data_IF_970750770784
#
_entry.id   IF_970750770784
#
_cell.length_a   1.000
_cell.length_b   1.000
_cell.length_c   1.000
_cell.angle_alpha   90.00
_cell.angle_beta   90.00
_cell.angle_gamma   90.00
#
_symmetry.space_group_name_H-M   'P 1'
#
loop_
_entity.id
_entity.type
_entity.pdbx_description
1 polymer ?
#
# COMPACT_ATOMS: atom_id res chain seq x y z
N UNK A 1 -37.06 24.07 -40.66
CA UNK A 1 -35.97 24.81 -40.97
C UNK A 1 -35.43 26.34 -39.62
N UNK A 2 -34.56 26.05 -39.03
CA UNK A 2 -33.98 26.94 -38.49
C UNK A 2 -32.26 27.05 -38.46
N UNK A 3 -32.15 27.98 -39.12
CA UNK A 3 -31.24 28.90 -39.55
C UNK A 3 -30.63 29.93 -38.66
N UNK A 4 -29.22 29.81 -38.04
CA UNK A 4 -28.31 30.05 -37.71
C UNK A 4 -28.56 31.92 -37.05
N UNK A 5 -28.59 31.90 -35.89
CA UNK A 5 -27.42 33.59 -35.82
C UNK A 5 -26.86 33.13 -35.01
N UNK A 6 -25.62 33.67 -36.27
CA UNK A 6 -24.21 34.21 -35.31
C UNK A 6 -24.31 34.85 -33.52
N UNK A 7 -23.60 34.28 -33.00
CA UNK A 7 -23.27 35.23 -31.94
C UNK A 7 -22.66 36.25 -32.16
N UNK A 8 -22.77 37.47 -31.72
CA UNK A 8 -21.92 38.64 -31.79
C UNK A 8 -21.07 38.80 -30.61
N UNK A 9 -19.66 38.29 -31.53
CA UNK A 9 -18.35 39.10 -30.83
C UNK A 9 -18.90 40.31 -30.23
N UNK A 10 -18.55 40.47 -28.54
CA UNK A 10 -18.51 41.68 -27.86
C UNK A 10 -16.92 41.06 -27.49
N UNK A 11 -16.03 43.01 -27.65
CA UNK A 11 -14.75 43.27 -28.18
C UNK A 11 -14.52 42.73 -26.75
N UNK A 12 -13.57 42.06 -26.16
CA UNK A 12 -12.75 42.45 -25.24
C UNK A 12 -12.43 43.80 -25.73
N UNK A 13 -13.02 44.82 -24.37
CA UNK A 13 -12.54 45.54 -24.35
C UNK A 13 -11.65 45.56 -23.31
N UNK A 14 -10.11 46.19 -23.67
CA UNK A 14 -9.38 46.01 -22.86
C UNK A 14 -8.98 47.20 -21.56
N UNK A 15 -10.03 47.07 -20.82
CA UNK A 15 -10.43 47.79 -19.96
C UNK A 15 -9.41 48.80 -19.50
N UNK A 16 -8.47 49.35 -19.57
CA UNK A 16 -7.61 50.21 -19.98
C UNK A 16 -7.79 51.46 -18.50
N UNK A 17 -7.72 51.40 -17.51
CA UNK A 17 -7.81 51.75 -15.96
C UNK A 17 -8.37 53.73 -16.52
N UNK A 18 -9.30 53.99 -16.14
CA UNK A 18 -10.01 55.31 -16.46
C UNK A 18 -8.36 56.23 -16.33
N UNK A 19 -7.99 55.75 -15.33
CA UNK A 19 -6.71 56.65 -14.68
C UNK A 19 -5.02 55.84 -14.99
N UNK A 20 -4.41 56.53 -15.58
CA UNK A 20 -2.93 56.20 -16.09
C UNK A 20 -2.29 56.36 -14.80
N UNK A 21 -2.26 55.48 -13.57
CA UNK A 21 -1.44 55.81 -12.16
C UNK A 21 -0.49 55.35 -12.63
N UNK A 22 0.89 55.98 -12.75
CA UNK A 22 2.23 55.40 -12.06
C UNK A 22 2.35 54.06 -11.74
N UNK A 23 2.96 53.10 -11.83
CA UNK A 23 3.01 51.82 -11.55
C UNK A 23 3.20 51.67 -9.56
N UNK A 24 4.23 53.07 -9.63
CA UNK A 24 4.93 53.65 -8.17
C UNK A 24 3.68 54.06 -7.55
N UNK A 25 2.85 54.91 -8.13
CA UNK A 25 1.51 55.24 -7.41
C UNK A 25 0.57 54.27 -6.95
N UNK A 26 0.47 53.11 -7.62
CA UNK A 26 -0.36 51.99 -7.33
C UNK A 26 -0.08 51.31 -6.21
N UNK A 27 1.24 51.18 -6.33
CA UNK A 27 2.12 50.30 -5.32
C UNK A 27 1.89 51.19 -3.44
N UNK A 28 1.91 52.61 -3.47
CA UNK A 28 1.85 53.13 -2.73
C UNK A 28 0.33 53.07 -2.20
N UNK A 29 -1.10 53.16 -3.01
CA UNK A 29 -2.17 52.94 -2.93
C UNK A 29 -2.57 51.20 -2.14
N UNK A 30 -2.10 50.62 -2.52
CA UNK A 30 -1.87 48.84 -2.17
C UNK A 30 -1.18 48.57 -0.95
N UNK A 31 -0.05 49.68 -0.74
CA UNK A 31 0.46 50.02 1.22
C UNK A 31 -0.46 50.53 1.88
N UNK A 32 -0.98 51.63 1.89
CA UNK A 32 -2.07 52.78 2.16
C UNK A 32 -2.99 52.29 2.61
N UNK A 33 -3.41 51.28 1.57
CA UNK A 33 -5.39 50.83 2.11
C UNK A 33 -5.09 49.26 2.76
N UNK A 34 -3.76 49.45 3.36
CA UNK A 34 -3.60 48.10 3.85
C UNK A 34 -4.26 46.51 3.24
N UNK A 35 -4.51 46.60 2.07
CA UNK A 35 -5.69 45.50 1.50
C UNK A 35 -4.71 44.22 1.36
N UNK A 36 -2.96 44.39 1.38
CA UNK A 36 -2.14 43.13 1.79
C UNK A 36 -2.75 42.48 2.84
N UNK A 37 -2.90 43.49 3.99
CA UNK A 37 -2.69 42.25 5.45
C UNK A 37 -3.77 42.08 6.13
N UNK A 38 -5.22 42.58 4.76
CA UNK A 38 -6.76 42.29 4.90
C UNK A 38 -6.71 40.27 4.30
N UNK A 39 -5.82 40.45 3.14
CA UNK A 39 -6.09 38.70 2.63
C UNK A 39 -4.96 38.06 3.99
N UNK A 40 -5.75 37.17 4.13
CA UNK A 40 -5.51 35.87 5.14
C UNK A 40 -3.98 35.35 4.92
N UNK A 41 -2.99 35.59 5.39
CA UNK A 41 -1.48 34.81 4.81
C UNK A 41 -1.82 33.15 4.93
N UNK A 42 -2.66 32.57 5.13
CA UNK A 42 -2.76 31.95 5.67
C UNK A 42 -3.19 30.98 4.33
N UNK A 43 -4.06 31.75 3.07
CA UNK A 43 -4.14 31.20 1.47
C UNK A 43 -2.76 31.06 1.02
N UNK A 44 -1.63 31.26 0.98
CA UNK A 44 -0.26 31.27 0.18
C UNK A 44 0.76 30.19 1.08
N UNK A 45 0.67 29.18 2.20
CA UNK A 45 1.34 28.39 2.84
C UNK A 45 0.83 27.42 2.96
N UNK A 46 -0.42 27.39 2.13
CA UNK A 46 -1.48 25.67 2.61
C UNK A 46 -1.59 25.22 1.36
N UNK A 47 -1.26 25.29 0.47
CA UNK A 47 -2.03 24.71 -0.76
C UNK A 47 -0.97 23.54 -1.57
N UNK A 48 -0.21 22.85 -0.94
CA UNK A 48 0.61 21.66 -1.38
C UNK A 48 0.24 20.80 -0.28
N UNK A 49 0.73 21.18 1.57
CA UNK A 49 0.15 20.26 2.44
C UNK A 49 -1.86 20.38 2.70
N UNK A 50 -2.44 20.48 0.97
CA UNK A 50 -3.97 20.70 1.58
C UNK A 50 -4.00 19.10 1.40
N UNK A 51 -4.34 18.52 2.50
CA UNK A 51 -5.20 16.97 2.92
C UNK A 51 -5.30 16.13 1.92
N UNK A 52 -4.37 14.96 1.96
CA UNK A 52 -5.20 14.06 1.39
C UNK A 52 -6.29 13.55 2.43
N UNK A 53 -7.17 13.09 2.44
CA UNK A 53 -8.01 12.52 3.01
C UNK A 53 -7.37 11.27 3.35
N UNK A 54 -8.14 11.27 4.75
CA UNK A 54 -7.25 10.47 5.65
C UNK A 54 -7.56 9.07 4.95
N UNK A 55 -8.67 8.80 4.49
CA UNK A 55 -8.61 7.10 3.31
C UNK A 55 -7.82 7.29 2.25
N UNK A 56 -7.11 8.34 1.77
CA UNK A 56 -5.95 8.33 0.56
C UNK A 56 -5.20 8.03 1.24
N UNK A 57 -4.60 8.45 2.64
CA UNK A 57 -2.87 8.19 3.38
C UNK A 57 -3.50 6.94 3.38
N UNK A 58 -4.04 6.04 3.96
CA UNK A 58 -4.54 4.88 4.22
C UNK A 58 -4.38 4.21 3.36
N UNK A 59 -5.15 4.56 2.20
CA UNK A 59 -5.14 3.61 0.92
C UNK A 59 -3.02 3.50 0.08
N UNK A 60 -2.81 5.25 0.57
CA UNK A 60 -1.25 5.07 -0.01
C UNK A 60 -0.16 3.90 0.60
N UNK A 61 -0.84 4.08 2.31
CA UNK A 61 0.03 2.76 3.25
C UNK A 61 0.03 1.51 3.22
N UNK A 62 -1.53 1.32 2.81
CA UNK A 62 -2.06 -0.06 2.32
C UNK A 62 -1.02 -0.66 0.84
N UNK A 63 -1.04 0.39 -0.39
CA UNK A 63 -0.80 0.26 -1.49
C UNK A 63 0.88 -0.68 -1.43
N UNK A 64 1.07 0.28 -0.39
CA UNK A 64 3.11 0.60 -0.19
C UNK A 64 3.17 -1.17 0.47
N UNK A 65 2.36 -1.77 0.91
CA UNK A 65 2.21 -2.85 1.56
C UNK A 65 1.70 -4.13 0.50
N UNK A 66 0.78 -3.78 -0.14
CA UNK A 66 -0.06 -4.88 -0.96
C UNK A 66 0.83 -5.25 -1.70
N UNK A 67 1.59 -4.18 -2.85
CA UNK A 67 2.39 -4.30 -4.00
C UNK A 67 3.57 -5.21 -3.55
N UNK A 68 4.17 -4.71 -2.89
CA UNK A 68 5.68 -6.01 -2.21
C UNK A 68 4.77 -7.62 -2.06
N UNK A 69 4.04 -7.55 -1.30
CA UNK A 69 3.32 -8.55 -0.97
C UNK A 69 2.44 -9.47 -2.05
N UNK A 70 1.64 -8.73 -2.72
CA UNK A 70 1.46 -9.49 -3.79
C UNK A 70 2.76 -9.89 -4.94
N UNK A 71 4.17 -9.26 -5.30
CA UNK A 71 4.84 -9.70 -6.13
C UNK A 71 5.25 -11.05 -5.22
N UNK A 72 5.75 -11.05 -3.71
CA UNK A 72 6.00 -11.80 -2.64
C UNK A 72 5.38 -12.91 -3.22
N UNK A 73 4.08 -13.16 -3.29
CA UNK A 73 3.14 -14.44 -3.52
C UNK A 73 2.93 -14.24 -4.67
N UNK A 74 3.33 -14.14 -5.72
CA UNK A 74 3.85 -14.41 -7.18
C UNK A 74 5.37 -15.03 -7.63
N UNK A 75 6.40 -14.74 -6.71
CA UNK A 75 7.70 -15.23 -6.43
C UNK A 75 7.77 -16.19 -5.90
N UNK A 76 6.95 -16.79 -4.89
CA UNK A 76 7.02 -17.78 -4.21
C UNK A 76 6.32 -18.62 -4.85
N UNK A 77 5.12 -18.70 -5.73
CA UNK A 77 4.82 -19.61 -6.83
C UNK A 77 5.59 -20.11 -7.80
N UNK A 78 6.51 -19.05 -8.28
CA UNK A 78 7.37 -19.06 -9.31
C UNK A 78 8.52 -20.12 -8.63
N UNK A 79 8.90 -20.25 -7.38
CA UNK A 79 10.11 -20.57 -6.57
C UNK A 79 9.81 -22.24 -6.39
N UNK A 80 8.28 -22.57 -5.86
CA UNK A 80 8.31 -23.85 -5.96
C UNK A 80 7.97 -25.02 -6.66
N UNK A 81 7.56 -23.80 -8.22
CA UNK A 81 7.34 -24.53 -9.45
C UNK A 81 8.58 -25.08 -9.82
N UNK A 82 9.44 -24.63 -9.92
CA UNK A 82 10.98 -24.26 -9.92
C UNK A 82 11.88 -25.45 -9.02
N UNK A 83 11.42 -25.34 -7.56
CA UNK A 83 12.35 -26.37 -6.65
C UNK A 83 11.47 -27.93 -7.04
N UNK A 84 10.27 -28.26 -7.68
CA UNK A 84 10.16 -29.52 -8.14
C UNK A 84 9.88 -29.74 -9.44
N UNK A 85 10.89 -28.97 -10.14
CA UNK A 85 11.28 -29.13 -11.58
C UNK A 85 10.04 -29.29 -12.53
N UNK A 86 8.83 -28.57 -11.85
CA UNK A 86 7.70 -27.84 -13.22
C UNK A 86 7.71 -26.78 -13.49
N UNK A 87 7.27 -26.74 -14.42
CA UNK A 87 7.19 -25.09 -15.25
C UNK A 87 5.47 -24.25 -14.73
N UNK A 88 6.14 -23.33 -13.92
CA UNK A 88 4.39 -22.38 -13.91
C UNK A 88 3.45 -22.37 -15.00
N UNK A 89 2.64 -23.20 -15.42
CA UNK A 89 1.79 -22.77 -16.44
C UNK A 89 1.02 -21.24 -16.12
N UNK A 90 0.84 -20.50 -17.15
CA UNK A 90 0.23 -19.15 -17.43
C UNK A 90 -1.42 -19.01 -16.57
N UNK A 91 -2.42 -20.45 -16.67
CA UNK A 91 -3.21 -20.16 -16.49
C UNK A 91 -3.14 -20.99 -14.93
N UNK A 92 -2.56 -21.47 -14.16
CA UNK A 92 -1.97 -21.47 -12.89
C UNK A 92 -1.98 -20.85 -11.69
N UNK A 93 -0.50 -19.86 -12.50
CA UNK A 93 -0.56 -18.42 -11.71
C UNK A 93 -1.86 -17.56 -12.05
N UNK A 94 -2.55 -17.21 -12.86
CA UNK A 94 -3.83 -16.46 -13.02
C UNK A 94 -4.93 -16.95 -12.24
N UNK A 95 -4.97 -18.21 -12.45
CA UNK A 95 -6.07 -18.80 -11.22
C UNK A 95 -5.84 -18.69 -9.80
N UNK A 96 -4.08 -18.66 -9.32
CA UNK A 96 -4.03 -18.22 -7.64
C UNK A 96 -3.97 -17.09 -7.67
N UNK A 97 -3.39 -15.57 -8.65
CA UNK A 97 -3.24 -14.37 -8.72
C UNK A 97 -4.75 -13.19 -8.69
N UNK A 98 -6.04 -13.84 -8.96
CA UNK A 98 -6.83 -13.68 -9.59
C UNK A 98 -7.71 -13.83 -8.03
N UNK A 99 -8.12 -14.51 -7.22
CA UNK A 99 -8.39 -14.37 -5.91
C UNK A 99 -7.31 -14.31 -5.04
N UNK A 100 -6.45 -14.27 -5.04
CA UNK A 100 -5.01 -14.13 -4.14
C UNK A 100 -4.54 -12.63 -3.93
N UNK A 101 -5.26 -11.90 -5.14
CA UNK A 101 -4.39 -10.75 -5.30
C UNK A 101 -5.27 -9.66 -4.26
N UNK A 102 -6.91 -9.75 -4.62
CA UNK A 102 -8.10 -9.18 -3.45
C UNK A 102 -8.00 -9.59 -2.29
N UNK A 103 -7.74 -10.62 -1.51
CA UNK A 103 -7.79 -11.81 -0.44
C UNK A 103 -6.52 -11.11 0.29
N UNK A 104 -5.23 -10.53 -0.24
CA UNK A 104 -4.50 -10.51 0.70
C UNK A 104 -4.23 -8.50 0.50
N UNK A 105 -4.65 -7.85 -0.63
CA UNK A 105 -5.42 -6.52 -0.42
C UNK A 105 -6.44 -6.17 0.66
N UNK A 106 -7.16 -7.02 0.83
CA UNK A 106 -8.61 -6.75 1.87
C UNK A 106 -7.73 -7.26 2.97
N UNK A 107 -7.05 -8.15 3.30
CA UNK A 107 -6.69 -8.93 4.21
C UNK A 107 -5.47 -7.46 4.73
N UNK A 108 -4.92 -6.95 4.03
CA UNK A 108 -3.34 -5.79 4.29
C UNK A 108 -3.98 -4.84 4.41
N UNK A 109 -5.19 -3.96 4.19
CA UNK A 109 -5.86 -3.01 4.32
C UNK A 109 -6.49 -2.68 5.49
N UNK A 110 -7.27 -4.17 5.84
CA UNK A 110 -7.95 -4.11 7.23
C UNK A 110 -6.88 -4.16 8.22
N UNK A 111 -5.77 -4.76 8.33
CA UNK A 111 -5.00 -5.33 9.31
C UNK A 111 -3.87 -3.68 9.04
N UNK A 112 -3.65 -2.96 8.48
CA UNK A 112 -2.96 -2.13 8.96
C UNK A 112 -3.96 -0.76 9.57
N UNK A 113 -5.12 -0.95 9.16
CA UNK A 113 -5.81 0.05 10.49
C UNK A 113 -5.39 -0.30 11.51
N UNK A 114 -5.68 -1.63 11.97
CA UNK A 114 -5.45 -1.81 13.04
C UNK A 114 -4.21 -2.02 13.90
N UNK A 115 -3.02 -1.75 13.31
CA UNK A 115 -1.68 -2.11 13.83
C UNK A 115 -1.61 -1.86 15.43
N UNK A 116 -1.55 -0.33 15.87
CA UNK A 116 -1.68 -0.57 17.15
C UNK A 116 -1.95 -0.99 18.53
N UNK A 117 -3.07 -1.80 17.99
CA UNK A 117 -4.19 -2.74 18.65
C UNK A 117 -3.06 -3.64 19.81
N UNK A 118 -2.87 -4.23 20.71
CA UNK A 118 -2.29 -4.75 21.11
C UNK A 118 -2.86 -6.32 20.85
N UNK A 119 -4.50 -6.16 20.54
CA UNK A 119 -4.58 -7.66 20.17
C UNK A 119 -4.38 -7.78 18.71
N UNK A 120 -3.97 -6.99 17.81
CA UNK A 120 -3.56 -7.29 16.55
C UNK A 120 -1.97 -8.03 16.33
N UNK A 121 -1.19 -7.51 17.23
CA UNK A 121 0.14 -7.65 17.69
C UNK A 121 0.04 -8.94 18.02
N UNK A 122 -0.68 -9.49 19.34
CA UNK A 122 -0.75 -10.61 19.53
C UNK A 122 -1.69 -11.79 18.19
N UNK A 123 -2.53 -11.25 17.84
CA UNK A 123 -2.76 -11.87 16.19
C UNK A 123 -1.72 -12.11 15.47
N UNK A 124 -1.18 -11.54 14.75
CA UNK A 124 0.27 -11.21 14.23
C UNK A 124 0.87 -12.25 14.71
N UNK A 125 1.62 -12.03 15.97
CA UNK A 125 2.34 -13.32 16.63
C UNK A 125 1.96 -14.22 16.23
N UNK A 126 0.49 -14.98 16.69
CA UNK A 126 0.31 -16.24 16.78
C UNK A 126 0.18 -16.96 15.26
N UNK A 127 -0.21 -16.00 14.22
CA UNK A 127 -0.53 -16.21 12.87
C UNK A 127 0.96 -16.17 12.61
N UNK A 128 1.84 -15.30 12.73
CA UNK A 128 3.70 -15.82 12.06
C UNK A 128 4.09 -16.92 12.48
N UNK A 129 3.39 -17.14 13.96
CA UNK A 129 4.35 -18.63 14.58
C UNK A 129 3.40 -19.72 14.05
N UNK A 130 1.94 -19.58 13.92
CA UNK A 130 1.38 -20.71 13.01
C UNK A 130 1.44 -21.40 11.65
N UNK A 131 1.47 -20.01 10.96
CA UNK A 131 2.46 -20.28 9.24
C UNK A 131 3.34 -20.74 8.92
N UNK A 132 4.17 -20.45 10.32
CA UNK A 132 5.72 -20.47 9.94
C UNK A 132 5.98 -22.01 10.45
N UNK A 133 5.62 -22.75 11.71
CA UNK A 133 5.52 -24.25 11.70
C UNK A 133 4.53 -24.61 10.87
N UNK A 134 3.74 -24.42 10.11
CA UNK A 134 2.88 -24.77 9.19
C UNK A 134 3.64 -25.16 8.00
N UNK A 135 4.48 -24.11 7.36
CA UNK A 135 5.20 -23.91 6.42
C UNK A 135 6.31 -25.07 6.42
N UNK A 136 6.98 -25.25 7.55
CA UNK A 136 8.12 -26.38 7.20
C UNK A 136 7.63 -27.65 7.24
N UNK A 137 6.64 -27.54 8.62
CA UNK A 137 5.53 -29.04 8.40
C UNK A 137 5.28 -29.15 7.03
N UNK A 138 5.00 -28.91 6.41
CA UNK A 138 4.47 -28.91 4.94
C UNK A 138 5.41 -29.46 3.95
N UNK A 139 6.38 -28.32 3.92
CA UNK A 139 7.77 -28.73 2.95
C UNK A 139 8.97 -29.54 3.30
N UNK A 140 8.50 -30.16 4.36
CA UNK A 140 9.22 -31.93 5.34
C UNK A 140 8.28 -32.91 4.98
N UNK A 141 7.51 -32.68 5.13
CA UNK A 141 6.36 -33.91 5.45
C UNK A 141 5.20 -34.68 4.72
N UNK A 142 4.88 -33.28 3.61
CA UNK A 142 3.86 -33.70 2.50
C UNK A 142 4.20 -33.80 1.46
N UNK A 143 3.07 -34.60 0.26
CA UNK A 143 3.63 -34.37 -0.64
C UNK A 143 3.66 -33.04 -1.72
N UNK A 144 4.41 -33.14 -2.70
CA UNK A 144 4.79 -31.69 -3.47
C UNK A 144 3.22 -31.31 -4.33
N UNK A 145 2.13 -31.60 -4.65
CA UNK A 145 1.34 -31.01 -5.27
C UNK A 145 0.71 -30.40 -3.58
N UNK A 146 0.77 -30.97 -2.63
CA UNK A 146 0.24 -29.93 -1.55
C UNK A 146 1.07 -28.79 -1.10
N UNK A 147 2.46 -28.96 -1.31
CA UNK A 147 3.94 -28.07 -0.91
C UNK A 147 3.32 -26.90 -2.25
N UNK A 148 2.79 -27.46 -3.33
CA UNK A 148 2.67 -26.25 -4.48
C UNK A 148 1.37 -25.85 -4.26
N UNK A 149 0.07 -26.01 -3.59
CA UNK A 149 -1.10 -25.53 -3.36
C UNK A 149 -1.09 -24.32 -2.08
N UNK A 150 -0.40 -25.00 -1.05
CA UNK A 150 -0.20 -23.87 0.04
C UNK A 150 0.86 -23.30 0.96
N UNK A 151 1.89 -23.70 0.33
CA UNK A 151 3.40 -23.42 0.86
C UNK A 151 3.45 -21.87 0.55
N UNK A 152 2.93 -21.62 -0.63
CA UNK A 152 3.61 -19.59 -1.39
C UNK A 152 2.37 -18.63 -0.60
N UNK A 153 1.32 -18.92 -0.28
CA UNK A 153 0.61 -18.43 0.77
C UNK A 153 0.72 -18.69 1.98
N UNK A 154 1.08 -19.50 2.54
CA UNK A 154 1.37 -19.16 4.02
C UNK A 154 2.34 -19.04 4.19
N UNK A 155 4.08 -19.22 3.02
CA UNK A 155 5.10 -18.13 3.12
C UNK A 155 4.52 -16.97 3.37
N UNK A 156 4.10 -16.50 2.13
CA UNK A 156 3.32 -14.83 2.03
C UNK A 156 3.05 -14.23 3.58
N UNK A 157 2.14 -15.20 4.16
CA UNK A 157 1.25 -14.70 5.31
C UNK A 157 2.34 -14.53 6.56
N UNK A 158 3.47 -15.52 6.31
CA UNK A 158 4.26 -15.48 7.95
C UNK A 158 4.91 -14.01 7.53
N UNK A 159 5.71 -13.90 6.41
CA UNK A 159 6.23 -12.68 5.70
C UNK A 159 5.73 -11.25 6.25
N UNK A 160 4.26 -11.32 5.78
CA UNK A 160 3.29 -10.23 6.08
C UNK A 160 3.57 -10.22 8.00
N UNK A 161 3.00 -11.06 8.04
CA UNK A 161 2.84 -11.01 9.57
C UNK A 161 4.37 -10.63 10.72
N UNK A 162 5.46 -10.89 10.44
CA UNK A 162 6.91 -10.65 10.86
C UNK A 162 6.80 -9.40 10.60
N UNK A 163 6.52 -8.85 9.37
CA UNK A 163 6.90 -7.32 8.87
C UNK A 163 5.73 -6.32 9.68
N UNK A 164 4.50 -6.74 10.16
CA UNK A 164 3.33 -5.68 11.01
C UNK A 164 3.99 -6.29 12.24
N UNK A 165 4.55 -7.34 13.06
CA UNK A 165 4.62 -7.27 14.14
C UNK A 165 5.61 -6.34 14.67
N UNK A 166 5.36 -6.04 15.66
CA UNK A 166 6.61 -5.09 16.71
C UNK A 166 7.92 -6.18 16.53
N UNK A 167 8.67 -6.04 16.73
CA UNK A 167 10.15 -6.07 16.76
C UNK A 167 10.12 -7.96 17.98
N UNK A 168 9.91 -7.49 19.08
CA UNK A 168 9.78 -8.70 20.59
C UNK A 168 9.29 -9.47 19.76
N UNK A 169 7.58 -9.44 19.93
CA UNK A 169 6.75 -10.29 18.94
C UNK A 169 7.52 -11.29 17.60
N UNK A 170 7.76 -10.15 16.89
CA UNK A 170 8.66 -10.88 15.45
C UNK A 170 10.29 -11.82 15.76
N UNK A 171 10.82 -10.99 16.76
CA UNK A 171 11.96 -11.94 17.25
C UNK A 171 11.33 -13.46 17.45
N UNK A 172 10.49 -13.56 18.84
CA UNK A 172 10.45 -14.26 19.76
C UNK A 172 9.50 -15.46 18.49
N UNK A 173 8.87 -15.05 17.47
CA UNK A 173 8.63 -16.05 16.52
C UNK A 173 8.79 -16.72 15.83
N UNK A 174 10.25 -15.93 15.17
CA UNK A 174 10.88 -16.77 14.51
C UNK A 174 11.96 -17.62 15.36
N UNK A 175 12.53 -17.25 16.78
CA UNK A 175 12.96 -17.95 17.80
C UNK A 175 12.33 -19.38 17.99
N UNK A 176 11.04 -19.28 18.75
CA UNK A 176 10.31 -20.49 18.77
C UNK A 176 9.97 -21.55 17.60
N UNK A 177 9.90 -20.76 16.42
CA UNK A 177 9.83 -21.63 15.26
C UNK A 177 11.10 -22.36 14.61
N UNK A 178 12.85 -21.38 15.23
CA UNK A 178 13.96 -22.10 14.74
C UNK A 178 14.02 -23.53 16.08
N UNK A 179 13.66 -23.50 17.60
CA UNK A 179 13.38 -23.99 18.66
C UNK A 179 12.85 -25.21 18.43
N UNK A 180 11.68 -25.13 17.52
CA UNK A 180 10.39 -26.24 17.26
C UNK A 180 10.81 -26.58 16.34
N UNK A 181 11.71 -26.87 15.62
CA UNK A 181 11.95 -27.33 13.92
C UNK A 181 13.49 -28.25 14.35
N UNK A 182 14.39 -27.66 15.31
CA UNK A 182 15.44 -28.52 16.13
C UNK A 182 14.33 -29.50 16.91
N UNK A 183 13.55 -29.49 17.73
CA UNK A 183 13.16 -30.07 18.20
C UNK A 183 12.29 -31.27 17.62
N UNK A 184 11.97 -31.06 16.70
CA UNK A 184 10.96 -31.85 15.88
C UNK A 184 11.81 -32.54 14.86
N UNK A 185 13.44 -32.05 14.75
CA UNK A 185 14.01 -32.97 13.56
C UNK A 185 13.96 -32.95 12.23
N UNK A 186 13.25 -31.63 12.01
CA UNK A 186 12.74 -31.38 10.43
C UNK A 186 14.71 -30.58 9.64
N UNK A 187 14.52 -31.21 9.09
CA UNK A 187 15.27 -30.45 7.75
C UNK A 187 15.03 -28.98 7.19
N UNK A 188 16.09 -28.54 7.36
CA UNK A 188 16.46 -27.05 6.75
C UNK A 188 17.11 -27.56 5.28
N UNK A 189 16.17 -27.78 4.73
CA UNK A 189 16.64 -27.93 3.41
C UNK A 189 17.46 -26.30 2.51
N UNK A 190 18.99 -26.57 2.58
CA UNK A 190 19.55 -25.83 2.39
C UNK A 190 20.34 -26.27 0.72
#
# INVERSE_FOLDING_TARGET
>A
MAKKRKPSQVPQAEEKPLVDISEQDQWKIIKDSGILEQVPRSAARGSEEQLLSPLTEELFAAFALIIPHCFLLLMMEFLIHYQYGRRPTKEAILERMIPGVPIIALFIFYTSRYKRVRIMQLGFFLLSLASSIRLIYIINRTSWLVNMKQAPPLATLAVYCVVQSDLLPAFLSILITGIWVRYANMKLLF
#
